data_IF_040554039277
#
_entry.id   IF_040554039277
#
_cell.length_a   1.000
_cell.length_b   1.000
_cell.length_c   1.000
_cell.angle_alpha   90.00
_cell.angle_beta   90.00
_cell.angle_gamma   90.00
#
_symmetry.space_group_name_H-M   'P 1'
#
loop_
_entity.id
_entity.type
_entity.pdbx_description
1 polymer ?
#
# COMPACT_ATOMS: atom_id res chain seq x y z
N UNK A 1 -34.25 -13.43 33.47
CA UNK A 1 -33.88 -14.57 32.35
C UNK A 1 -33.17 -13.66 31.21
N UNK A 2 -31.50 -13.94 30.67
CA UNK A 2 -31.28 -13.30 29.55
C UNK A 2 -31.49 -14.02 28.47
N UNK A 3 -31.24 -13.19 27.63
CA UNK A 3 -31.20 -13.89 26.22
C UNK A 3 -30.71 -12.44 24.97
N UNK A 4 -29.35 -12.55 25.05
CA UNK A 4 -28.79 -11.39 23.95
C UNK A 4 -28.73 -12.24 23.22
N UNK A 5 -29.84 -11.95 21.74
CA UNK A 5 -29.35 -12.17 20.49
C UNK A 5 -28.80 -10.91 19.47
N UNK A 6 -27.58 -10.66 19.99
CA UNK A 6 -26.62 -9.94 19.08
C UNK A 6 -26.34 -10.79 17.67
N UNK A 7 -27.40 -10.39 16.70
CA UNK A 7 -27.15 -10.62 15.46
C UNK A 7 -25.66 -9.90 14.97
N UNK A 8 -24.75 -11.09 14.88
CA UNK A 8 -23.50 -10.27 14.32
C UNK A 8 -23.57 -9.97 12.68
N UNK A 9 -24.01 -8.39 12.32
CA UNK A 9 -23.61 -8.03 10.67
C UNK A 9 -22.62 -8.23 10.37
N UNK A 10 -22.45 -9.21 9.33
CA UNK A 10 -20.92 -9.33 8.55
C UNK A 10 -20.52 -7.49 8.11
N UNK A 11 -19.61 -7.52 8.64
CA UNK A 11 -18.57 -6.13 8.30
C UNK A 11 -18.11 -6.31 6.90
N UNK A 12 -19.52 -6.10 5.67
CA UNK A 12 -18.84 -5.08 4.29
C UNK A 12 -17.86 -4.14 4.67
N UNK A 13 -16.58 -4.40 5.33
CA UNK A 13 -15.73 -3.37 5.04
C UNK A 13 -14.64 -4.26 3.92
N UNK A 14 -15.56 -3.66 2.51
CA UNK A 14 -15.05 -3.66 1.34
C UNK A 14 -13.67 -2.44 1.79
N UNK A 15 -12.79 -2.67 2.65
CA UNK A 15 -12.13 -1.70 3.15
C UNK A 15 -10.74 -0.90 1.96
N UNK A 16 -11.30 -0.27 0.94
CA UNK A 16 -10.50 0.63 0.08
C UNK A 16 -10.01 1.95 1.50
N UNK A 17 -9.79 1.59 2.10
CA UNK A 17 -8.82 3.00 2.99
C UNK A 17 -8.31 3.90 2.59
N UNK A 18 -7.98 3.55 0.87
CA UNK A 18 -7.03 4.62 0.22
C UNK A 18 -8.28 5.19 -0.81
N UNK A 19 -9.16 5.06 -0.96
CA UNK A 19 -10.14 5.77 -1.63
C UNK A 19 -10.33 7.45 -1.06
N UNK A 20 -9.76 8.41 -1.54
CA UNK A 20 -10.14 10.25 -1.28
C UNK A 20 -9.23 10.78 -0.51
N UNK A 21 -8.99 9.50 0.59
CA UNK A 21 -7.65 10.15 1.90
C UNK A 21 -6.54 10.28 1.08
N UNK A 22 -5.54 11.72 1.42
CA UNK A 22 -4.03 11.52 1.49
C UNK A 22 -3.82 11.11 2.92
N UNK A 23 -2.54 10.05 2.31
CA UNK A 23 -2.07 9.59 3.67
C UNK A 23 -1.70 10.12 4.98
N UNK A 24 -1.00 11.65 4.91
CA UNK A 24 -1.69 12.69 5.78
C UNK A 24 -2.41 12.64 6.64
N UNK A 25 -3.57 12.34 6.10
CA UNK A 25 -4.94 13.02 7.03
C UNK A 25 -5.54 11.38 7.30
N UNK A 26 -5.38 10.47 6.92
CA UNK A 26 -4.84 9.11 7.72
C UNK A 26 -4.43 8.85 9.18
N UNK A 27 -3.36 9.61 8.86
CA UNK A 27 -2.49 9.68 9.99
C UNK A 27 -2.42 10.65 10.53
N UNK A 28 -3.05 12.04 10.65
CA UNK A 28 -3.40 12.75 11.34
C UNK A 28 -4.72 12.85 12.11
N UNK A 29 -5.77 12.29 11.83
CA UNK A 29 -7.02 11.88 12.47
C UNK A 29 -7.08 10.80 13.14
N UNK A 30 -6.77 11.03 14.40
CA UNK A 30 -7.03 10.07 15.50
C UNK A 30 -6.14 10.63 16.97
N UNK A 31 -6.17 11.83 17.59
CA UNK A 31 -6.22 12.20 19.03
C UNK A 31 -4.97 11.16 19.38
N UNK A 32 -3.65 11.17 19.43
CA UNK A 32 -2.46 11.05 20.18
C UNK A 32 -1.88 10.81 18.45
N UNK A 33 -0.53 12.25 18.62
CA UNK A 33 0.74 11.65 17.75
C UNK A 33 1.65 10.86 18.11
N UNK A 34 0.86 9.46 18.09
CA UNK A 34 1.83 8.37 17.72
C UNK A 34 2.69 9.00 16.60
N UNK A 35 3.97 9.78 16.97
CA UNK A 35 4.89 10.41 15.65
C UNK A 35 5.69 9.20 15.48
N UNK A 36 4.53 9.03 14.05
CA UNK A 36 5.54 7.98 13.06
C UNK A 36 6.55 9.27 12.07
N UNK A 37 7.78 9.10 12.77
CA UNK A 37 9.01 9.60 12.40
C UNK A 37 9.17 8.62 10.96
N UNK A 38 8.59 9.00 9.73
CA UNK A 38 9.04 8.48 7.91
C UNK A 38 10.71 8.99 8.41
N UNK A 39 11.21 7.47 8.23
CA UNK A 39 12.88 7.71 7.75
C UNK A 39 12.90 7.83 6.14
N UNK A 40 12.95 9.15 5.73
CA UNK A 40 12.80 9.33 4.05
C UNK A 40 14.28 8.94 3.51
N UNK A 41 15.18 8.85 3.86
CA UNK A 41 16.21 7.96 3.70
C UNK A 41 15.91 6.38 3.47
N UNK A 42 14.97 5.56 3.84
CA UNK A 42 14.36 4.48 3.30
C UNK A 42 13.22 4.50 2.50
N UNK A 43 12.57 5.23 2.42
CA UNK A 43 11.27 5.36 1.36
C UNK A 43 11.51 5.31 0.27
N UNK A 44 12.65 5.37 -0.70
CA UNK A 44 13.23 4.72 -1.77
C UNK A 44 13.00 3.28 -2.24
N UNK A 45 13.57 2.77 -1.27
CA UNK A 45 13.83 1.28 -1.16
C UNK A 45 11.91 0.72 -0.90
N UNK A 46 11.45 0.74 0.20
CA UNK A 46 10.48 0.81 0.17
C UNK A 46 9.40 0.65 -0.75
N UNK A 47 9.60 1.92 -1.85
CA UNK A 47 8.62 1.92 -2.76
C UNK A 47 8.90 0.77 -3.86
N UNK A 48 10.39 0.80 -4.09
CA UNK A 48 10.95 -0.06 -5.16
C UNK A 48 10.48 -1.94 -4.43
N UNK A 49 10.37 -2.24 -3.29
CA UNK A 49 10.13 -3.47 -2.47
C UNK A 49 8.51 -3.36 -2.93
N UNK A 50 7.98 -2.74 -2.71
CA UNK A 50 6.21 -2.44 -2.85
C UNK A 50 5.98 -2.88 -4.51
N UNK A 51 6.71 -2.14 -5.43
CA UNK A 51 6.47 -2.06 -6.87
C UNK A 51 6.55 -3.83 -6.99
N UNK A 52 7.91 -4.73 -6.74
CA UNK A 52 8.36 -5.72 -6.86
C UNK A 52 7.34 -7.04 -6.30
N UNK A 53 7.19 -6.56 -5.18
CA UNK A 53 5.78 -7.19 -4.41
C UNK A 53 4.37 -7.35 -5.33
N UNK A 54 4.34 -6.11 -6.05
CA UNK A 54 2.99 -6.28 -6.61
C UNK A 54 3.08 -6.82 -8.02
N UNK A 55 4.39 -6.42 -9.29
CA UNK A 55 5.05 -7.45 -9.92
C UNK A 55 4.88 -8.79 -9.57
N UNK A 56 5.19 -9.18 -8.68
CA UNK A 56 4.86 -10.78 -7.90
C UNK A 56 3.98 -11.17 -8.22
N UNK A 57 2.52 -10.62 -7.45
CA UNK A 57 1.50 -11.06 -7.35
C UNK A 57 0.92 -10.62 -8.86
N UNK A 58 1.14 -10.15 -9.73
CA UNK A 58 0.35 -9.75 -11.09
C UNK A 58 1.25 -11.29 -11.62
N UNK A 59 2.10 -12.01 -11.40
CA UNK A 59 2.24 -12.95 -12.46
C UNK A 59 2.11 -14.07 -11.31
N UNK A 60 1.72 -13.85 -10.10
CA UNK A 60 0.78 -15.04 -9.61
C UNK A 60 -0.38 -14.88 -10.08
N UNK A 61 -1.11 -14.22 -10.50
CA UNK A 61 -2.32 -13.72 -10.95
C UNK A 61 -2.61 -15.01 -12.08
N UNK A 62 -1.85 -14.21 -12.94
CA UNK A 62 -1.41 -15.07 -14.59
C UNK A 62 -1.19 -16.36 -14.05
N UNK A 63 -0.15 -17.30 -12.99
CA UNK A 63 -0.41 -18.42 -13.06
C UNK A 63 -2.09 -19.11 -12.05
N UNK A 64 -2.53 -18.18 -11.31
CA UNK A 64 -3.58 -18.65 -11.34
C UNK A 64 -4.94 -18.73 -12.44
N UNK A 65 -4.79 -17.58 -13.47
CA UNK A 65 -5.78 -17.60 -14.46
C UNK A 65 -5.22 -19.19 -15.01
N UNK A 66 -4.47 -19.96 -15.44
CA UNK A 66 -3.61 -21.02 -16.49
C UNK A 66 -4.59 -22.17 -15.55
N UNK A 67 -4.63 -22.00 -13.99
CA UNK A 67 -5.23 -23.54 -13.59
C UNK A 67 -6.75 -23.38 -13.72
N UNK A 68 -7.72 -22.12 -14.10
CA UNK A 68 -8.94 -22.67 -14.66
C UNK A 68 -8.80 -23.55 -15.93
N UNK A 69 -7.74 -23.17 -16.50
CA UNK A 69 -7.38 -23.87 -17.93
C UNK A 69 -7.16 -25.49 -18.36
N UNK A 70 -6.81 -26.12 -17.00
CA UNK A 70 -6.38 -27.59 -16.40
C UNK A 70 -7.63 -28.71 -16.78
N UNK A 71 -6.96 -29.91 -18.04
CA UNK A 71 -7.69 -30.51 -18.70
C UNK A 71 -7.74 -31.32 -17.56
N UNK A 72 -9.55 -32.22 -17.54
CA UNK A 72 -9.44 -33.39 -16.67
C UNK A 72 -8.88 -34.32 -16.58
N UNK A 73 -8.54 -34.96 -15.40
CA UNK A 73 -7.65 -36.71 -15.95
C UNK A 73 -8.05 -37.70 -16.45
N UNK A 74 -9.48 -37.36 -16.14
CA UNK A 74 -10.45 -38.32 -17.08
C UNK A 74 -11.83 -37.49 -17.48
N UNK A 75 -12.70 -38.54 -18.08
CA UNK A 75 -13.87 -38.17 -18.55
C UNK A 75 -14.91 -38.50 -17.24
N UNK A 76 -14.71 -39.07 -16.19
CA UNK A 76 -15.85 -39.24 -15.29
C UNK A 76 -16.31 -37.72 -14.62
N UNK A 77 -17.77 -38.15 -13.61
CA UNK A 77 -18.11 -37.07 -13.32
C UNK A 77 -17.54 -36.58 -12.32
N UNK A 78 -16.46 -37.07 -11.21
CA UNK A 78 -15.65 -36.60 -10.43
C UNK A 78 -14.68 -35.85 -11.73
N UNK A 79 -13.86 -36.15 -11.96
CA UNK A 79 -12.63 -35.55 -12.81
C UNK A 79 -13.27 -34.13 -13.43
N UNK A 80 -14.29 -34.36 -13.84
CA UNK A 80 -14.81 -33.02 -14.70
C UNK A 80 -15.45 -32.17 -13.40
N UNK A 81 -16.16 -32.65 -12.40
CA UNK A 81 -16.41 -31.91 -11.63
C UNK A 81 -15.63 -31.06 -10.61
N UNK A 82 -14.42 -31.91 -10.30
CA UNK A 82 -12.81 -30.94 -10.04
C UNK A 82 -12.51 -30.18 -10.41
N UNK A 83 -12.21 -30.37 -11.81
CA UNK A 83 -11.85 -29.61 -12.95
C UNK A 83 -12.56 -27.89 -12.94
N UNK A 84 -13.84 -27.87 -12.58
CA UNK A 84 -15.24 -27.22 -13.16
C UNK A 84 -14.90 -26.32 -11.50
N UNK A 85 -14.44 -26.63 -10.39
CA UNK A 85 -14.64 -26.26 -8.82
C UNK A 85 -13.23 -25.62 -8.60
N UNK A 86 -11.95 -25.84 -9.30
CA UNK A 86 -10.91 -25.31 -9.67
C UNK A 86 -10.83 -24.32 -10.50
N UNK A 87 -11.21 -24.31 -11.62
CA UNK A 87 -11.61 -23.26 -12.15
C UNK A 87 -12.20 -22.39 -11.56
N UNK A 88 -13.25 -22.43 -10.96
CA UNK A 88 -14.14 -21.50 -10.17
C UNK A 88 -13.43 -21.04 -9.32
N UNK A 89 -12.86 -21.68 -8.27
CA UNK A 89 -11.49 -20.63 -7.41
C UNK A 89 -10.37 -20.12 -7.63
N UNK A 90 -10.38 -20.22 -9.12
CA UNK A 90 -8.93 -19.74 -10.09
C UNK A 90 -9.60 -18.44 -10.37
N UNK A 91 -9.95 -18.31 -11.62
CA UNK A 91 -10.54 -17.57 -12.62
C UNK A 91 -11.97 -17.12 -12.95
N UNK A 92 -12.96 -17.78 -11.60
CA UNK A 92 -14.08 -17.58 -12.30
C UNK A 92 -14.38 -15.84 -12.85
N UNK A 93 -15.53 -15.46 -13.15
CA UNK A 93 -15.97 -14.10 -13.89
C UNK A 93 -16.22 -13.69 -12.69
N UNK A 94 -16.36 -13.87 -11.52
CA UNK A 94 -16.77 -12.94 -10.33
C UNK A 94 -15.43 -12.26 -9.15
N UNK A 95 -15.10 -11.38 -8.40
CA UNK A 95 -14.58 -10.87 -7.43
C UNK A 95 -14.12 -11.98 -6.43
N UNK A 96 -14.78 -13.08 -6.48
CA UNK A 96 -14.25 -13.92 -5.27
C UNK A 96 -13.49 -15.36 -5.91
N UNK A 97 -12.21 -14.85 -6.44
CA UNK A 97 -11.47 -15.98 -6.77
C UNK A 97 -9.79 -15.71 -6.89
N UNK A 98 -8.93 -16.48 -6.95
CA UNK A 98 -7.74 -16.53 -6.31
C UNK A 98 -7.22 -15.43 -7.49
N UNK A 99 -7.28 -15.08 -8.61
CA UNK A 99 -6.95 -14.26 -9.56
C UNK A 99 -7.01 -12.85 -9.44
N UNK A 100 -8.59 -12.61 -9.24
CA UNK A 100 -8.90 -11.37 -8.91
C UNK A 100 -8.59 -10.87 -7.76
N UNK A 101 -8.58 -11.49 -6.52
CA UNK A 101 -7.70 -10.77 -5.26
C UNK A 101 -6.06 -10.85 -5.47
N UNK A 102 -5.61 -11.37 -5.92
CA UNK A 102 -3.69 -11.59 -6.27
C UNK A 102 -3.81 -9.75 -7.22
N UNK A 103 -4.06 -9.30 -7.91
CA UNK A 103 -4.62 -8.53 -9.09
C UNK A 103 -5.07 -7.35 -8.07
N UNK A 104 -6.29 -7.57 -7.20
CA UNK A 104 -6.59 -6.70 -6.29
C UNK A 104 -5.28 -6.05 -5.15
N UNK A 105 -4.36 -7.21 -4.66
CA UNK A 105 -3.64 -7.09 -3.50
C UNK A 105 -2.33 -6.27 -4.66
N UNK A 106 -2.27 -6.66 -5.71
CA UNK A 106 -0.71 -6.02 -6.34
C UNK A 106 -1.38 -4.67 -6.66
N UNK A 107 -2.41 -4.63 -6.92
CA UNK A 107 -3.20 -2.60 -6.93
C UNK A 107 -2.70 -2.15 -6.04
N UNK A 108 -3.20 -2.85 -4.94
CA UNK A 108 -3.11 -1.68 -3.29
C UNK A 108 -1.56 -1.33 -3.18
N UNK A 109 -0.46 -2.22 -3.51
CA UNK A 109 0.64 -2.54 -3.37
C UNK A 109 1.38 -1.14 -4.23
N UNK A 110 0.69 -0.94 -5.49
CA UNK A 110 1.25 -0.11 -6.56
C UNK A 110 0.67 0.98 -5.87
N UNK A 111 -0.77 1.65 -5.69
CA UNK A 111 -1.32 2.39 -4.91
C UNK A 111 -0.58 3.22 -3.56
N UNK A 112 -0.16 2.23 -2.76
CA UNK A 112 0.46 2.46 -1.44
C UNK A 112 1.77 3.06 -2.12
N UNK A 113 2.57 2.56 -2.98
CA UNK A 113 4.27 3.27 -3.47
C UNK A 113 3.68 4.47 -4.21
N UNK A 114 2.94 4.74 -4.85
CA UNK A 114 2.19 6.04 -5.70
C UNK A 114 1.92 6.84 -4.77
N UNK A 115 1.22 7.05 -3.86
CA UNK A 115 1.55 7.90 -2.29
C UNK A 115 2.64 8.29 -1.71
N UNK A 116 3.26 7.35 -1.60
CA UNK A 116 4.31 7.61 -0.70
C UNK A 116 5.48 8.23 -1.74
N UNK A 117 5.61 8.28 -3.04
CA UNK A 117 6.14 8.86 -4.01
C UNK A 117 5.68 10.25 -4.10
N UNK A 118 4.50 10.58 -3.90
CA UNK A 118 4.13 11.99 -3.38
C UNK A 118 4.48 12.29 -2.68
N UNK A 119 4.25 11.72 -1.70
CA UNK A 119 5.04 12.27 -0.39
C UNK A 119 6.33 12.88 0.26
N UNK A 120 7.15 11.73 -0.60
CA UNK A 120 8.96 11.98 -0.66
C UNK A 120 8.74 13.40 -1.40
N UNK A 121 7.85 13.42 -2.57
CA UNK A 121 8.26 14.53 -3.20
C UNK A 121 8.22 15.92 -3.02
N UNK A 122 6.39 15.55 -2.11
CA UNK A 122 6.15 16.87 -1.40
C UNK A 122 7.29 17.35 0.22
N UNK A 123 7.96 16.24 0.41
CA UNK A 123 8.83 16.81 1.63
C UNK A 123 10.27 17.14 0.73
N UNK A 124 10.67 17.07 -0.19
CA UNK A 124 11.80 17.46 -0.57
C UNK A 124 11.49 18.57 -0.90
N UNK A 125 10.33 19.11 -2.04
CA UNK A 125 10.18 20.08 -2.02
C UNK A 125 10.28 21.51 -0.64
N UNK A 126 9.55 20.67 0.40
CA UNK A 126 9.28 21.65 1.90
C UNK A 126 10.82 21.90 2.66
N UNK A 127 11.73 20.84 1.75
CA UNK A 127 13.40 20.77 2.46
C UNK A 127 14.04 22.11 1.73
N UNK A 128 13.72 21.97 0.17
CA UNK A 128 14.42 22.98 -0.57
C UNK A 128 14.28 24.38 -0.26
N UNK A 129 12.78 24.42 0.04
CA UNK A 129 12.28 25.78 0.48
C UNK A 129 12.79 26.66 1.83
N UNK A 130 13.41 25.54 2.58
CA UNK A 130 13.75 26.04 3.96
C UNK A 130 14.86 25.65 4.49
N UNK A 131 15.68 25.67 2.86
CA UNK A 131 17.21 26.29 3.35
C UNK A 131 17.34 27.35 3.42
N UNK A 132 17.99 28.17 4.32
CA UNK A 132 17.76 29.79 4.80
C UNK A 132 18.88 30.29 4.04
N UNK A 133 17.71 31.14 2.85
CA UNK A 133 18.61 32.28 1.89
C UNK A 133 19.48 33.47 2.42
N UNK A 134 19.21 33.33 3.73
CA UNK A 134 19.64 34.93 4.20
C UNK A 134 21.12 34.18 4.88
N UNK A 135 22.39 34.79 4.25
CA UNK A 135 23.42 34.99 5.28
C UNK A 135 23.18 35.34 6.48
N UNK A 136 23.70 33.94 7.35
CA UNK A 136 23.08 34.38 8.84
C UNK A 136 23.80 35.63 9.10
N UNK A 137 23.21 36.72 9.71
CA UNK A 137 23.21 38.13 10.06
C UNK A 137 24.05 38.02 11.77
N UNK A 138 25.48 37.81 11.55
CA UNK A 138 25.99 37.94 12.60
C UNK A 138 27.15 37.04 12.94
N UNK A 139 28.13 36.85 12.85
CA UNK A 139 29.58 36.61 14.19
C UNK A 139 29.94 38.20 13.80
N UNK A 140 29.85 39.16 14.87
CA UNK A 140 30.86 39.88 14.95
C UNK A 140 32.36 39.18 14.93
N UNK A 141 33.21 40.42 13.94
CA UNK A 141 34.75 39.38 14.22
C UNK A 141 34.95 40.19 15.63
N UNK A 142 36.09 39.40 16.14
CA UNK A 142 36.52 39.94 17.56
C UNK A 142 37.27 41.11 17.61
N UNK A 143 36.56 42.02 18.32
CA UNK A 143 37.44 43.77 17.94
C UNK A 143 38.73 43.09 18.68
N UNK A 144 39.57 43.20 18.07
CA UNK A 144 40.87 43.56 18.03
C UNK A 144 41.07 45.33 18.78
N UNK A 145 40.46 45.26 20.32
CA UNK A 145 40.64 46.55 20.84
C UNK A 145 42.45 46.85 21.07
N UNK A 146 42.63 48.37 20.16
CA UNK A 146 43.26 49.28 20.07
C UNK A 146 43.72 49.64 21.90
N UNK A 147 45.14 49.82 21.58
CA UNK A 147 45.89 50.49 22.12
C UNK A 147 47.57 50.62 22.13
N UNK A 148 48.17 51.09 21.81
CA UNK A 148 48.79 52.45 22.23
C UNK A 148 49.60 53.23 20.52
#
# INVERSE_FOLDING_TARGET
MSDEGQSSGAASDTGNVLDGTALGALLGGNGAAAGFSIDYERVPQSIADLEHAADYLDNQAEVARRLASIPAPGVDGVSLNAVAQIGKWASDSGAHNLEANLRAGGKQLRDLAHKLREDLRTYLQVEELNIPTTPSPGLPLPSLGRSL
#
